data_IF_813399805140
#
_entry.id   IF_813399805140
#
_cell.length_a   1.000
_cell.length_b   1.000
_cell.length_c   1.000
_cell.angle_alpha   90.00
_cell.angle_beta   90.00
_cell.angle_gamma   90.00
#
_symmetry.space_group_name_H-M   'P 1'
#
loop_
_entity.id
_entity.type
_entity.pdbx_description
1 polymer ?
#
# COMPACT_ATOMS: atom_id res chain seq x y z
N UNK A 1 24.04 6.89 -3.35
CA UNK A 1 24.33 5.44 -3.67
C UNK A 1 23.07 5.02 -4.35
N UNK A 2 23.31 3.86 -5.64
CA UNK A 2 22.32 3.37 -6.10
C UNK A 2 21.27 2.92 -5.19
N UNK A 3 20.23 3.08 -5.41
CA UNK A 3 18.98 2.43 -4.88
C UNK A 3 18.55 1.16 -4.72
N UNK A 4 18.27 0.33 -4.19
CA UNK A 4 17.82 -1.10 -4.48
C UNK A 4 17.10 -1.27 -5.61
N UNK A 5 16.12 -0.50 -5.66
CA UNK A 5 14.61 -0.38 -6.53
C UNK A 5 15.69 -1.23 -8.09
N UNK A 6 16.62 -0.61 -8.40
CA UNK A 6 17.34 -0.53 -9.70
C UNK A 6 17.33 -2.07 -10.00
N UNK A 7 17.22 -3.01 -9.07
CA UNK A 7 17.57 -4.14 -9.11
C UNK A 7 16.47 -5.00 -9.28
N UNK A 8 15.91 -4.64 -8.77
CA UNK A 8 14.16 -5.14 -8.07
C UNK A 8 13.66 -5.10 -10.13
N UNK A 9 13.59 -6.39 -10.69
CA UNK A 9 12.94 -5.94 -12.07
C UNK A 9 11.75 -6.88 -11.79
N UNK A 10 10.31 -6.41 -12.77
CA UNK A 10 9.39 -7.22 -12.96
C UNK A 10 10.11 -8.40 -14.02
N UNK A 11 9.36 -9.27 -13.90
CA UNK A 11 10.29 -10.47 -14.90
C UNK A 11 9.29 -10.18 -16.26
N UNK A 12 9.76 -10.21 -17.22
CA UNK A 12 9.16 -9.94 -18.38
C UNK A 12 7.99 -10.34 -19.19
N UNK A 13 8.34 -12.19 -18.65
CA UNK A 13 7.25 -12.45 -19.19
C UNK A 13 6.18 -13.03 -17.88
N UNK A 14 6.20 -12.68 -17.06
CA UNK A 14 5.62 -13.36 -15.69
C UNK A 14 3.94 -13.15 -16.49
N UNK A 15 3.61 -11.35 -17.02
CA UNK A 15 2.58 -11.36 -17.42
C UNK A 15 1.78 -10.58 -16.38
N UNK A 16 0.61 -11.02 -16.31
CA UNK A 16 -0.64 -10.69 -14.93
C UNK A 16 -0.71 -11.99 -14.14
N UNK A 17 -0.19 -12.54 -14.44
CA UNK A 17 -0.22 -14.45 -13.51
C UNK A 17 0.76 -14.71 -12.48
N UNK A 18 2.10 -14.11 -12.50
CA UNK A 18 2.69 -13.90 -10.84
C UNK A 18 3.26 -12.94 -10.55
N UNK A 19 3.38 -12.84 -9.40
CA UNK A 19 4.16 -11.51 -8.60
C UNK A 19 5.54 -11.56 -8.14
N UNK A 20 6.53 -10.63 -8.00
CA UNK A 20 7.67 -11.49 -7.73
C UNK A 20 7.86 -11.56 -6.21
N UNK A 21 8.24 -12.15 -5.65
CA UNK A 21 8.37 -12.34 -3.89
C UNK A 21 8.98 -11.14 -2.92
N UNK A 22 10.11 -10.56 -4.03
CA UNK A 22 10.42 -9.45 -3.54
C UNK A 22 9.40 -8.06 -3.18
N UNK A 23 8.15 -7.89 -4.15
CA UNK A 23 7.48 -7.33 -3.68
C UNK A 23 6.86 -7.09 -2.15
N UNK A 24 6.50 -8.45 -1.66
CA UNK A 24 6.07 -8.39 -0.41
C UNK A 24 7.00 -8.52 1.36
N UNK A 25 8.42 -8.47 0.79
CA UNK A 25 9.00 -8.46 1.94
C UNK A 25 10.41 -6.87 1.50
N UNK A 26 10.40 -6.39 0.50
CA UNK A 26 11.30 -5.03 0.37
C UNK A 26 11.18 -4.06 1.03
N UNK A 27 11.82 -3.64 1.53
CA UNK A 27 11.54 -2.26 2.50
C UNK A 27 10.75 -0.79 1.58
N UNK A 28 12.03 -0.85 0.25
CA UNK A 28 12.00 0.26 -0.05
C UNK A 28 10.58 0.29 -1.13
N UNK A 29 10.00 -1.11 -1.25
CA UNK A 29 8.69 -1.04 -1.69
C UNK A 29 7.90 -0.32 -1.04
N UNK A 30 7.88 -1.00 0.30
CA UNK A 30 6.36 -0.94 1.15
C UNK A 30 6.76 0.37 1.50
N UNK A 31 8.01 1.16 1.55
CA UNK A 31 7.93 2.59 1.78
C UNK A 31 7.38 3.60 0.17
N UNK A 32 7.15 3.12 -0.54
CA UNK A 32 6.89 3.94 -1.45
C UNK A 32 4.91 3.40 -1.56
N UNK A 33 4.65 1.85 -1.28
CA UNK A 33 3.57 1.73 -0.61
C UNK A 33 2.74 2.62 0.07
N UNK A 34 4.05 3.47 0.92
CA UNK A 34 3.08 4.46 2.25
C UNK A 34 2.72 5.11 1.48
N UNK A 35 4.01 5.96 0.65
CA UNK A 35 3.82 7.25 0.54
C UNK A 35 2.57 7.12 -1.17
N UNK A 36 2.96 6.29 -1.64
CA UNK A 36 1.83 6.51 -3.07
C UNK A 36 0.30 5.98 -2.70
N UNK A 37 0.23 5.17 -2.19
CA UNK A 37 -1.11 4.32 -2.10
C UNK A 37 -1.64 4.77 -0.48
N UNK A 38 -1.18 4.24 0.59
CA UNK A 38 -1.67 4.78 1.57
C UNK A 38 -2.15 5.92 2.50
N UNK A 39 -0.89 6.85 1.98
CA UNK A 39 -0.88 8.45 2.59
C UNK A 39 -0.81 9.05 1.08
N UNK A 40 -0.81 8.32 0.09
CA UNK A 40 -1.37 8.79 -1.70
C UNK A 40 -2.73 9.60 -1.66
N UNK A 41 -2.87 10.01 -3.19
CA UNK A 41 -4.01 10.71 -3.42
C UNK A 41 -5.42 9.07 -3.30
N UNK A 42 -5.31 8.41 -2.42
CA UNK A 42 -6.36 6.84 -2.30
C UNK A 42 -7.24 7.02 -1.39
N UNK A 43 -8.35 7.12 -1.26
CA UNK A 43 -9.26 7.10 -0.44
C UNK A 43 -9.22 5.38 0.21
N UNK A 44 -9.34 6.12 1.23
CA UNK A 44 -9.22 4.35 2.36
C UNK A 44 -10.14 4.34 3.35
N UNK A 45 -10.87 3.41 3.32
CA UNK A 45 -12.10 2.76 4.22
C UNK A 45 -11.58 2.81 5.67
N UNK A 46 -12.39 3.45 6.44
CA UNK A 46 -12.37 3.81 8.03
C UNK A 46 -13.65 3.23 8.62
N UNK A 47 -14.63 3.92 8.16
CA UNK A 47 -16.08 3.68 9.10
C UNK A 47 -17.22 3.47 8.27
N UNK A 48 -18.12 2.93 8.66
CA UNK A 48 -19.85 3.00 8.39
C UNK A 48 -20.17 4.14 9.70
N UNK A 49 -21.19 4.99 8.31
CA UNK A 49 -22.11 5.43 9.22
C UNK A 49 -22.65 4.80 10.69
N UNK A 50 -23.24 3.95 10.15
CA UNK A 50 -23.28 2.95 11.68
C UNK A 50 -22.82 3.27 13.07
N UNK A 51 -21.44 3.30 12.60
CA UNK A 51 -20.86 3.34 13.39
C UNK A 51 -20.02 4.23 14.48
N UNK A 52 -21.44 5.47 14.00
CA UNK A 52 -20.92 6.52 14.62
C UNK A 52 -22.48 7.55 14.55
N UNK A 53 -23.23 6.64 15.49
CA UNK A 53 -25.10 6.53 15.68
C UNK A 53 -25.21 8.47 16.21
N UNK A 54 -24.45 8.58 17.41
CA UNK A 54 -24.56 10.18 18.14
C UNK A 54 -23.79 10.73 17.61
N UNK A 55 -24.21 12.03 18.58
CA UNK A 55 -23.34 13.74 18.35
C UNK A 55 -22.06 13.09 19.57
N UNK A 56 -20.96 13.26 19.07
CA UNK A 56 -19.35 12.88 19.75
C UNK A 56 -19.10 11.84 19.89
N UNK A 57 -19.71 10.70 18.95
CA UNK A 57 -19.21 9.46 18.80
C UNK A 57 -17.61 9.63 17.84
N UNK A 58 -16.79 9.05 17.99
CA UNK A 58 -15.62 8.46 17.24
C UNK A 58 -14.94 7.44 17.16
N UNK A 59 -13.78 7.27 16.51
CA UNK A 59 -13.24 6.02 16.23
C UNK A 59 -11.90 6.22 15.53
N UNK A 60 -10.81 5.72 16.24
CA UNK A 60 -9.63 5.30 16.25
C UNK A 60 -9.30 4.02 15.35
N UNK A 61 -8.24 3.90 13.96
CA UNK A 61 -7.65 2.90 13.99
C UNK A 61 -6.07 3.13 14.61
#
# INVERSE_FOLDING_TARGET
MRSMLDRLKWPADAGCTAVPYWVFNNQEVYDLEQEKIYNGPTWNFLAADAELPEKGSFKST
#
